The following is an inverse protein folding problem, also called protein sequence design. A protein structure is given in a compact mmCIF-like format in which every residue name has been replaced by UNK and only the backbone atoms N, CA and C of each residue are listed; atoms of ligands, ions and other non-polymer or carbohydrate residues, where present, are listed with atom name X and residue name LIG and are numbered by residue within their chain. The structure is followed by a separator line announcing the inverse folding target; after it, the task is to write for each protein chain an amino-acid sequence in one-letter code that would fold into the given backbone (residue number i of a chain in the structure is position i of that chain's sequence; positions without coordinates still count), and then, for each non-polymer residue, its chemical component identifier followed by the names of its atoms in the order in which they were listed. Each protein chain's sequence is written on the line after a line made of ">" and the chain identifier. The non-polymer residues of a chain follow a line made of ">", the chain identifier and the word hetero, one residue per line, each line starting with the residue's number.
data_IF_268982841985
#
_entry.id   IF_268982841985
#
_cell.length_a   1.000
_cell.length_b   1.000
_cell.length_c   1.000
_cell.angle_alpha   90.00
_cell.angle_beta   90.00
_cell.angle_gamma   90.00
#
_symmetry.space_group_name_H-M   'P 1'
#
loop_
_entity.id
_entity.type
_entity.pdbx_description
1 polymer ?
#
# COMPACT_ATOMS: atom_id res chain seq x y z
N UNK A 1 21.50 22.90 -0.03
CA UNK A 1 20.62 22.13 0.82
C UNK A 1 19.96 23.37 1.75
N UNK A 2 18.37 23.47 1.14
CA UNK A 2 17.56 24.37 2.14
C UNK A 2 17.02 23.49 2.96
N UNK A 3 16.26 23.85 4.36
CA UNK A 3 15.29 22.89 5.40
C UNK A 3 13.94 23.74 5.12
N UNK A 4 12.70 23.10 5.62
CA UNK A 4 11.99 22.97 5.78
C UNK A 4 11.41 23.92 7.06
N UNK A 5 11.54 25.29 6.79
CA UNK A 5 11.05 26.20 7.96
C UNK A 5 10.24 25.53 9.46
N UNK A 6 8.93 24.65 9.03
CA UNK A 6 8.54 24.02 9.93
C UNK A 6 9.07 22.80 10.98
N UNK A 7 9.66 22.07 9.70
CA UNK A 7 9.91 20.71 10.10
C UNK A 7 11.17 20.17 10.17
N UNK A 8 12.47 21.18 9.89
CA UNK A 8 13.37 20.91 9.24
C UNK A 8 13.71 19.82 8.01
N UNK A 9 13.07 19.49 8.13
CA UNK A 9 13.62 17.92 6.43
C UNK A 9 14.14 18.91 5.40
N UNK A 10 15.24 18.00 5.03
CA UNK A 10 15.74 19.04 3.66
C UNK A 10 14.91 18.45 2.54
N UNK A 11 16.01 19.84 1.69
CA UNK A 11 15.12 19.69 0.08
C UNK A 11 15.75 18.33 -0.46
N UNK A 12 16.80 17.54 0.28
CA UNK A 12 17.49 16.29 -0.49
C UNK A 12 16.81 15.75 -0.49
N UNK A 13 15.91 15.21 0.25
CA UNK A 13 14.87 14.42 0.65
C UNK A 13 14.63 13.79 -1.06
N UNK A 14 14.31 12.67 -0.96
CA UNK A 14 13.90 11.86 -2.77
C UNK A 14 11.95 12.30 -2.88
N UNK A 15 11.73 13.21 -3.84
CA UNK A 15 10.39 13.69 -4.47
C UNK A 15 9.50 14.37 -3.74
N UNK A 16 10.58 15.43 -2.35
CA UNK A 16 10.20 16.89 -1.58
C UNK A 16 10.24 17.94 -2.28
N UNK A 17 8.89 18.83 -2.02
CA UNK A 17 8.53 19.95 -3.04
C UNK A 17 8.28 20.85 -1.90
N UNK A 18 9.15 22.50 -2.08
CA UNK A 18 8.71 23.45 -1.12
C UNK A 18 8.32 24.25 -1.77
N UNK A 19 7.17 25.01 -1.13
CA UNK A 19 6.54 26.65 -1.81
C UNK A 19 7.87 27.41 -1.75
N UNK A 20 6.59 28.87 -1.75
CA UNK A 20 7.69 29.95 -1.55
C UNK A 20 8.44 30.60 -0.28
N UNK A 21 7.32 30.14 0.43
CA UNK A 21 7.84 30.40 1.34
C UNK A 21 8.76 29.48 1.94
N UNK A 22 9.23 28.29 1.71
CA UNK A 22 10.34 27.52 2.18
C UNK A 22 9.74 26.30 3.36
N UNK A 23 8.08 26.36 3.32
CA UNK A 23 7.68 25.17 3.94
C UNK A 23 7.35 24.01 3.17
N UNK A 24 8.07 22.77 3.02
CA UNK A 24 7.59 21.80 1.91
C UNK A 24 6.14 20.92 2.40
N UNK A 25 5.93 20.65 0.99
CA UNK A 25 4.58 19.89 0.90
C UNK A 25 3.76 18.85 2.13
N UNK A 26 4.86 18.31 2.74
CA UNK A 26 4.05 17.19 3.35
C UNK A 26 3.39 18.36 5.11
N UNK A 27 4.13 19.39 5.27
CA UNK A 27 3.59 20.22 5.90
C UNK A 27 2.48 21.12 5.92
N UNK A 28 2.50 21.27 4.45
CA UNK A 28 1.09 21.82 3.91
C UNK A 28 -0.04 20.66 4.19
N UNK A 29 -0.16 19.63 3.34
CA UNK A 29 -0.72 18.88 3.47
C UNK A 29 -0.99 18.36 4.80
N UNK A 30 -0.31 18.70 5.96
CA UNK A 30 -0.61 18.51 7.43
C UNK A 30 -1.95 19.17 7.86
N UNK A 31 -1.43 20.65 7.33
CA UNK A 31 -2.04 21.43 7.81
C UNK A 31 -3.57 21.87 6.90
N UNK A 32 -3.03 20.97 5.82
CA UNK A 32 -4.79 21.16 4.55
C UNK A 32 -5.56 19.90 5.51
N UNK A 33 -5.53 19.06 6.38
CA UNK A 33 -6.44 17.72 7.47
C UNK A 33 -7.19 19.25 7.80
N UNK A 34 -6.72 20.44 8.54
CA UNK A 34 -7.90 21.11 9.50
C UNK A 34 -9.15 21.51 8.44
N UNK A 35 -8.67 21.92 7.13
CA UNK A 35 -9.88 22.03 6.48
C UNK A 35 -10.41 20.98 5.82
N UNK A 36 -10.47 19.94 6.28
CA UNK A 36 -10.98 18.73 5.58
C UNK A 36 -12.37 18.87 6.18
N UNK A 37 -13.55 18.72 5.41
CA UNK A 37 -15.03 18.45 5.70
C UNK A 37 -14.96 17.04 5.84
N UNK A 38 -14.77 16.03 7.10
CA UNK A 38 -14.94 14.92 7.38
C UNK A 38 -16.04 14.26 7.03
N UNK A 39 -17.04 15.27 7.39
CA UNK A 39 -18.48 14.57 7.05
C UNK A 39 -18.72 14.47 5.97
N UNK A 40 -18.98 15.08 4.86
CA UNK A 40 -19.02 15.22 3.31
C UNK A 40 -17.94 14.22 2.82
N UNK A 41 -16.71 13.86 3.31
CA UNK A 41 -15.79 12.73 3.12
C UNK A 41 -16.27 11.53 3.46
N UNK A 42 -16.86 11.48 4.69
CA UNK A 42 -17.67 9.99 5.07
C UNK A 42 -18.57 9.28 4.21
N UNK A 43 -19.66 10.76 3.56
CA UNK A 43 -20.63 10.50 2.92
C UNK A 43 -20.45 10.08 1.37
N UNK A 44 -19.26 10.63 0.91
CA UNK A 44 -18.19 10.16 -0.34
C UNK A 44 -18.05 9.22 -0.39
N UNK A 45 -17.54 8.42 0.71
CA UNK A 45 -17.03 7.01 1.41
C UNK A 45 -17.67 5.92 1.47
N UNK A 46 -19.16 6.48 1.79
CA UNK A 46 -20.76 5.59 2.00
C UNK A 46 -20.89 5.29 0.68
N UNK A 47 -20.99 6.36 0.06
CA UNK A 47 -21.32 6.06 -1.31
C UNK A 47 -20.51 5.13 -2.20
N UNK A 48 -19.46 5.25 -2.05
CA UNK A 48 -18.29 4.39 -2.94
C UNK A 48 -18.65 2.80 -2.25
N UNK A 49 -18.77 2.55 -1.15
CA UNK A 49 -19.09 1.17 -0.53
C UNK A 49 -20.60 0.58 -1.12
N UNK A 50 -21.34 1.67 -1.02
CA UNK A 50 -22.82 1.38 -1.69
C UNK A 50 -22.73 0.67 -2.98
N UNK A 51 -21.73 1.24 -3.77
CA UNK A 51 -21.79 0.95 -4.90
C UNK A 51 -21.12 -0.82 -4.99
N UNK A 52 -20.70 -1.15 -4.09
CA UNK A 52 -19.79 -2.57 -4.21
C UNK A 52 -20.49 -3.44 -3.05
N UNK A 53 -21.12 -3.11 -2.24
CA UNK A 53 -22.11 -3.90 -0.99
C UNK A 53 -22.41 -4.78 -1.45
N UNK A 54 -21.91 -6.37 -1.07
CA UNK A 54 -23.00 -7.55 -1.77
C UNK A 54 -23.02 -7.56 -2.92
N UNK A 55 -21.98 -6.77 -3.77
CA UNK A 55 -21.91 -7.17 -5.66
C UNK A 55 -21.51 -8.86 -5.69
N UNK A 56 -21.04 -9.52 -5.02
CA UNK A 56 -20.75 -10.72 -5.32
C UNK A 56 -21.67 -11.63 -4.48
N UNK A 57 -22.78 -11.22 -4.02
CA UNK A 57 -23.87 -12.12 -3.08
C UNK A 57 -23.32 -12.12 -1.72
N UNK A 58 -22.87 -13.95 -1.29
CA UNK A 58 -23.08 -13.96 0.02
C UNK A 58 -21.06 -14.43 0.20
N UNK A 59 -20.56 -13.90 -1.03
CA UNK A 59 -19.06 -14.02 -1.16
C UNK A 59 -18.43 -12.33 -0.92
N UNK A 60 -16.75 -12.51 -0.54
CA UNK A 60 -16.55 -11.11 -0.63
C UNK A 60 -16.51 -10.36 -1.46
N UNK A 61 -17.12 -8.68 -1.15
CA UNK A 61 -17.51 -7.89 -1.81
C UNK A 61 -16.36 -6.90 -1.87
N UNK A 62 -14.95 -7.11 -1.15
CA UNK A 62 -13.87 -6.03 -0.91
C UNK A 62 -12.58 -6.87 -0.87
N UNK A 63 -11.52 -5.66 -0.52
CA UNK A 63 -10.39 -6.77 -0.44
C UNK A 63 -9.86 -5.68 0.35
N UNK A 64 -8.61 -6.18 1.55
CA UNK A 64 -8.04 -5.08 1.71
C UNK A 64 -6.95 -5.61 2.16
N UNK A 65 -5.77 -4.75 2.07
CA UNK A 65 -4.02 -5.15 1.88
C UNK A 65 -3.90 -4.85 3.20
N UNK A 66 -3.51 -5.43 4.49
CA UNK A 66 -2.86 -5.49 5.40
C UNK A 66 -1.70 -6.09 5.73
N UNK A 67 -0.83 -5.11 6.77
CA UNK A 67 -0.19 -5.50 7.74
C UNK A 67 -0.09 -5.98 8.92
N UNK A 68 -1.09 -5.66 9.92
CA UNK A 68 -1.37 -6.32 10.89
C UNK A 68 -1.05 -5.46 11.97
N UNK A 69 -0.30 -3.78 11.44
CA UNK A 69 -0.64 -2.43 12.19
C UNK A 69 -1.86 -2.03 12.42
N UNK A 70 -1.58 -1.10 13.50
CA UNK A 70 -2.88 -0.22 14.02
C UNK A 70 -3.52 0.29 12.61
N UNK A 71 -3.01 0.39 11.33
CA UNK A 71 -4.15 1.30 10.65
C UNK A 71 -4.52 0.17 9.79
N UNK A 72 -3.67 -1.04 9.80
CA UNK A 72 -4.71 -2.54 9.09
C UNK A 72 -5.94 -2.30 9.73
N UNK A 73 -5.80 -2.26 11.12
CA UNK A 73 -7.14 -2.46 12.32
C UNK A 73 -7.87 -1.79 12.22
N UNK A 74 -7.61 -0.66 12.04
CA UNK A 74 -8.61 0.87 11.68
C UNK A 74 -9.34 0.88 10.39
N UNK A 75 -8.39 0.64 9.17
CA UNK A 75 -9.43 0.45 8.33
C UNK A 75 -10.27 -1.37 8.28
N UNK A 76 -9.89 -2.26 8.32
CA UNK A 76 -10.61 -3.42 8.76
C UNK A 76 -11.96 -2.97 8.91
N UNK A 77 -11.89 -2.26 10.26
CA UNK A 77 -12.81 -1.92 11.27
C UNK A 77 -14.07 -0.94 10.22
N UNK A 78 -12.73 -0.05 9.94
CA UNK A 78 -14.24 0.78 9.01
C UNK A 78 -14.86 0.30 7.93
N UNK A 79 -14.18 -0.58 7.52
CA UNK A 79 -14.86 -1.22 6.04
C UNK A 79 -15.78 -2.87 6.53
N UNK A 80 -15.79 -3.63 7.82
CA UNK A 80 -16.06 -4.35 8.43
C UNK A 80 -17.04 -3.89 9.04
N UNK A 81 -17.05 -3.03 10.16
CA UNK A 81 -17.97 -2.99 11.30
C UNK A 81 -18.83 -1.84 11.01
N UNK A 82 -18.19 -0.57 10.73
CA UNK A 82 -19.05 0.82 10.23
C UNK A 82 -19.78 0.80 8.92
N UNK A 83 -19.13 0.56 7.83
CA UNK A 83 -19.70 0.50 6.48
C UNK A 83 -20.00 -0.46 6.06
N UNK A 84 -20.33 -2.26 6.55
CA UNK A 84 -21.37 -3.45 6.60
C UNK A 84 -20.60 -3.92 5.55
N UNK A 85 -19.57 -4.03 5.19
CA UNK A 85 -18.93 -4.61 3.84
C UNK A 85 -18.47 -6.31 4.21
N UNK A 86 -18.07 -6.76 3.26
CA UNK A 86 -17.65 -8.13 3.52
C UNK A 86 -16.40 -8.32 2.91
N UNK A 87 -15.30 -7.80 4.04
CA UNK A 87 -13.62 -8.24 3.20
C UNK A 87 -13.01 -9.40 3.11
N UNK A 88 -12.15 -10.18 1.92
CA UNK A 88 -10.84 -10.60 2.62
C UNK A 88 -9.69 -9.74 2.34
N UNK A 89 -8.73 -10.58 3.59
CA UNK A 89 -7.39 -9.74 4.07
C UNK A 89 -6.38 -10.12 2.96
N UNK A 90 -5.87 -9.35 2.10
CA UNK A 90 -4.41 -9.82 1.73
C UNK A 90 -2.96 -9.22 2.09
N UNK A 91 -1.89 -9.99 2.62
CA UNK A 91 -0.71 -9.90 3.40
C UNK A 91 0.25 -10.15 2.58
N UNK A 92 1.70 -9.84 2.98
CA UNK A 92 2.45 -10.42 2.14
C UNK A 92 3.58 -10.33 3.54
N UNK A 93 4.28 -11.29 3.66
CA UNK A 93 5.06 -11.77 4.64
C UNK A 93 6.35 -11.50 4.25
N UNK A 94 7.45 -11.36 4.85
CA UNK A 94 8.46 -11.39 4.74
C UNK A 94 9.51 -12.68 5.39
N UNK A 95 10.52 -12.86 4.90
CA UNK A 95 11.62 -13.73 5.46
C UNK A 95 12.60 -13.48 7.05
N UNK A 96 12.76 -12.18 7.23
CA UNK A 96 12.79 -11.94 8.41
C UNK A 96 12.34 -12.37 9.31
N UNK A 97 12.87 -12.06 10.76
CA UNK A 97 12.63 -12.57 12.36
C UNK A 97 11.41 -11.66 12.68
N UNK A 98 10.12 -12.18 12.21
CA UNK A 98 9.02 -11.47 12.97
C UNK A 98 9.13 -11.13 14.77
N UNK A 99 8.79 -10.02 14.93
CA UNK A 99 8.41 -10.11 16.22
C UNK A 99 7.22 -10.68 16.62
N UNK A 100 6.95 -11.31 18.02
CA UNK A 100 5.64 -11.48 18.50
C UNK A 100 4.47 -10.61 18.52
N UNK A 101 5.03 -9.43 18.36
CA UNK A 101 3.85 -8.50 18.31
C UNK A 101 3.36 -9.06 17.27
N UNK A 102 3.93 -8.37 15.83
CA UNK A 102 3.72 -8.59 14.77
C UNK A 102 2.80 -9.96 14.01
N UNK A 103 3.76 -11.10 14.56
CA UNK A 103 2.45 -12.17 14.54
C UNK A 103 1.07 -12.46 15.19
N UNK A 104 1.38 -11.83 16.78
CA UNK A 104 -0.01 -11.64 17.68
C UNK A 104 -1.16 -10.61 16.50
N UNK A 105 -0.26 -9.30 15.95
CA UNK A 105 -1.35 -8.60 15.09
C UNK A 105 -2.20 -8.98 13.85
N UNK A 106 -1.14 -9.97 13.33
CA UNK A 106 -1.59 -10.36 12.15
C UNK A 106 -2.14 -11.21 12.43
N UNK A 107 -2.27 -12.30 13.27
CA UNK A 107 -3.69 -13.06 13.55
C UNK A 107 -4.52 -12.40 14.14
N UNK A 108 -4.57 -11.75 14.96
CA UNK A 108 -5.90 -10.68 15.97
C UNK A 108 -6.71 -9.88 14.48
N UNK A 109 -5.66 -9.54 14.02
CA UNK A 109 -6.92 -8.61 12.81
C UNK A 109 -8.14 -9.67 12.15
N UNK A 110 -7.80 -10.73 11.70
CA UNK A 110 -8.31 -12.17 11.51
C UNK A 110 -9.40 -12.59 12.22
N UNK A 111 -9.25 -12.33 13.30
CA UNK A 111 -9.73 -13.26 14.52
C UNK A 111 -11.00 -12.17 15.08
N UNK A 112 -10.48 -10.82 15.09
CA UNK A 112 -11.18 -9.63 15.60
C UNK A 112 -12.51 -9.27 14.92
N UNK A 113 -11.97 -9.35 13.82
CA UNK A 113 -13.23 -9.52 12.27
C UNK A 113 -13.76 -10.12 11.14
N UNK A 114 -13.59 -11.69 12.45
CA UNK A 114 -14.01 -12.50 11.45
C UNK A 114 -13.73 -12.57 9.63
N UNK A 115 -12.85 -11.97 9.70
CA UNK A 115 -11.68 -12.30 8.08
C UNK A 115 -11.09 -13.10 7.75
N UNK A 116 -11.17 -13.88 6.57
CA UNK A 116 -9.95 -14.02 5.80
C UNK A 116 -8.77 -13.72 5.93
N UNK A 117 -7.75 -14.44 5.88
CA UNK A 117 -6.73 -13.49 5.91
C UNK A 117 -5.66 -14.85 4.80
N UNK A 118 -4.96 -14.40 3.82
CA UNK A 118 -4.62 -14.77 3.04
C UNK A 118 -2.87 -14.12 3.37
N UNK A 119 -1.77 -14.76 2.81
CA UNK A 119 -0.51 -14.58 2.83
C UNK A 119 0.43 -15.12 2.03
N UNK A 120 1.05 -13.87 1.63
CA UNK A 120 2.48 -14.08 0.49
C UNK A 120 3.52 -14.65 1.38
N UNK A 121 3.75 -15.86 1.48
CA UNK A 121 5.31 -15.88 1.80
C UNK A 121 6.20 -15.82 0.45
N UNK A 122 7.28 -15.01 0.36
CA UNK A 122 7.90 -14.51 -0.98
C UNK A 122 9.29 -16.00 -0.93
N UNK A 123 9.56 -16.37 -2.09
CA UNK A 123 10.47 -17.21 -2.46
C UNK A 123 11.73 -16.61 -1.66
N UNK A 124 12.16 -17.50 -0.39
CA UNK A 124 13.55 -16.95 0.07
C UNK A 124 15.16 -16.60 -0.78
N UNK A 125 14.91 -17.40 -2.34
CA UNK A 125 16.17 -17.35 -2.46
C UNK A 125 15.64 -16.14 -3.81
N UNK A 126 14.99 -16.16 -4.23
CA UNK A 126 14.72 -14.14 -5.11
C UNK A 126 14.62 -13.88 -3.71
N UNK A 127 14.27 -13.43 -2.84
CA UNK A 127 13.87 -12.50 -1.61
C UNK A 127 16.10 -11.95 -1.67
N UNK A 128 16.37 -12.77 -1.12
CA UNK A 128 17.93 -12.55 -0.56
C UNK A 128 18.81 -12.51 -2.06
N UNK A 129 18.46 -13.00 -3.30
CA UNK A 129 19.04 -12.84 -4.44
C UNK A 129 18.69 -10.94 -4.93
N UNK A 130 17.74 -10.79 -4.59
CA UNK A 130 17.19 -9.23 -5.26
C UNK A 130 17.25 -8.72 -4.17
N UNK A 131 17.47 -8.44 -2.70
CA UNK A 131 17.60 -8.03 -1.76
C UNK A 131 19.38 -7.27 -1.99
N UNK A 132 20.11 -8.42 -1.61
CA UNK A 132 21.63 -8.04 -2.03
C UNK A 132 21.58 -7.40 -3.46
N UNK A 133 21.09 -7.14 -4.45
CA UNK A 133 20.90 -6.74 -6.09
C UNK A 133 20.79 -5.04 -5.06
N UNK A 134 19.56 -5.01 -5.45
CA UNK A 134 18.75 -3.74 -4.62
C UNK A 134 19.52 -3.05 -3.80
N UNK A 135 20.26 -3.62 -2.67
CA UNK A 135 20.86 -2.97 -2.09
C UNK A 135 22.42 -2.60 -2.52
N UNK A 136 22.95 -3.41 -3.25
CA UNK A 136 24.62 -2.87 -3.65
C UNK A 136 24.49 -1.40 -4.52
N UNK A 137 23.51 -1.72 -5.66
CA UNK A 137 23.20 -0.69 -7.01
C UNK A 137 22.50 0.10 -6.39
N UNK A 138 21.20 0.45 -5.55
CA UNK A 138 20.33 1.37 -5.11
C UNK A 138 20.20 1.83 -4.24
N UNK A 139 20.38 1.00 -2.63
CA UNK A 139 20.49 1.17 -1.25
C UNK A 139 19.09 0.77 -1.14
N UNK A 140 18.52 -0.44 -1.79
CA UNK A 140 16.94 -0.41 -1.34
C UNK A 140 16.63 -2.00 -0.94
N UNK A 141 17.50 -2.01 -0.13
CA UNK A 141 17.17 -3.91 0.47
C UNK A 141 16.18 -4.33 0.88
N UNK A 142 14.94 -3.89 0.89
CA UNK A 142 13.41 -4.23 1.10
C UNK A 142 12.76 -3.97 -0.04
N UNK A 143 13.07 -3.73 -1.17
CA UNK A 143 12.33 -3.58 -2.69
C UNK A 143 11.78 -4.35 -2.64
N UNK A 144 12.18 -5.81 -2.92
CA UNK A 144 11.24 -6.79 -3.24
C UNK A 144 10.07 -6.54 -2.41
N UNK A 145 10.20 -6.95 -1.07
CA UNK A 145 8.58 -7.26 -0.65
C UNK A 145 8.05 -6.06 -0.33
N UNK A 146 8.64 -4.72 -0.23
CA UNK A 146 8.15 -3.16 -0.79
C UNK A 146 7.16 -3.68 -1.75
N UNK A 147 7.71 -3.68 -2.72
CA UNK A 147 7.04 -4.12 -4.33
C UNK A 147 5.79 -5.16 -4.22
N UNK A 148 5.98 -6.54 -3.71
CA UNK A 148 4.96 -6.90 -3.42
C UNK A 148 4.11 -6.64 -2.47
N UNK A 149 3.94 -6.07 -1.09
CA UNK A 149 3.19 -5.07 -0.81
C UNK A 149 2.24 -4.59 -1.48
N UNK A 150 2.39 -3.74 -2.66
CA UNK A 150 1.62 -3.34 -3.36
C UNK A 150 1.03 -4.03 -4.54
N UNK A 151 1.53 -4.91 -4.83
CA UNK A 151 1.30 -5.97 -6.02
C UNK A 151 0.30 -6.81 -5.46
N UNK A 152 0.75 -7.71 -5.09
CA UNK A 152 0.64 -8.83 -4.52
C UNK A 152 -1.10 -8.67 -4.41
N UNK A 153 -1.75 -7.80 -3.58
CA UNK A 153 -2.87 -7.70 -3.21
C UNK A 153 -3.58 -7.58 -4.51
N UNK A 154 -3.28 -6.34 -5.46
CA UNK A 154 -4.09 -6.55 -6.54
C UNK A 154 -3.71 -7.73 -6.95
N UNK A 155 -2.90 -8.59 -7.75
CA UNK A 155 -2.94 -9.92 -8.16
C UNK A 155 -4.57 -10.86 -7.44
N UNK A 156 -4.31 -10.64 -6.13
CA UNK A 156 -5.09 -11.25 -5.45
C UNK A 156 -6.67 -10.59 -5.58
N UNK A 157 -6.64 -9.66 -5.70
CA UNK A 157 -7.91 -8.35 -5.90
C UNK A 157 -8.70 -9.17 -7.01
N UNK A 158 -8.12 -9.51 -8.16
CA UNK A 158 -8.59 -10.05 -9.74
C UNK A 158 -8.89 -11.31 -9.60
N UNK A 159 -7.94 -11.86 -8.72
CA UNK A 159 -7.99 -13.52 -8.94
C UNK A 159 -9.46 -13.92 -7.64
N UNK A 160 -9.78 -13.20 -6.88
CA UNK A 160 -10.88 -13.22 -5.65
C UNK A 160 -12.09 -12.28 -6.27
N UNK A 161 -11.50 -11.45 -7.30
CA UNK A 161 -13.63 -11.05 -8.04
C UNK A 161 -13.97 -9.75 -6.96
N UNK A 162 -13.00 -9.16 -6.08
CA UNK A 162 -13.08 -7.78 -5.33
C UNK A 162 -12.12 -6.91 -6.07
N UNK A 163 -13.48 -5.94 -6.98
CA UNK A 163 -13.28 -4.45 -7.76
C UNK A 163 -12.78 -3.74 -6.84
N UNK A 164 -13.08 -3.39 -5.52
CA UNK A 164 -12.62 -2.70 -4.08
C UNK A 164 -11.85 -2.92 -3.48
N UNK A 165 -10.40 -2.77 -4.20
CA UNK A 165 -9.21 -2.96 -2.87
C UNK A 165 -8.55 -1.75 -2.31
N UNK A 166 -8.77 -2.18 -1.16
CA UNK A 166 -8.12 -0.76 0.27
C UNK A 166 -7.16 -1.14 0.44
N UNK A 167 -6.32 -0.10 0.65
CA UNK A 167 -4.77 0.30 0.71
C UNK A 167 -5.11 1.45 2.33
N UNK A 168 -3.56 1.34 3.17
CA UNK A 168 -3.74 2.52 4.42
C UNK A 168 -3.77 3.79 4.16
N UNK A 169 -3.02 4.28 3.41
CA UNK A 169 -2.61 5.61 3.37
C UNK A 169 -1.73 6.30 1.68
N UNK A 170 -2.21 7.57 1.47
CA UNK A 170 -1.31 7.67 -0.47
C UNK A 170 -0.13 8.44 0.30
N UNK A 171 1.32 7.79 0.52
CA UNK A 171 2.56 7.97 1.16
C UNK A 171 3.13 9.18 0.14
N UNK A 172 2.40 8.60 -1.17
CA UNK A 172 3.36 10.11 -2.07
C UNK A 172 2.84 11.46 -1.25
N UNK A 173 1.13 11.53 -1.85
CA UNK A 173 0.69 12.62 -0.91
C UNK A 173 1.22 13.15 0.62
N UNK A 174 0.98 12.18 1.45
CA UNK A 174 1.23 12.71 2.96
C UNK A 174 2.35 13.34 3.01
N UNK A 175 3.61 12.47 2.62
CA UNK A 175 5.21 12.81 2.99
C UNK A 175 5.93 13.18 1.76
N UNK A 176 5.49 13.22 0.60
CA UNK A 176 5.69 13.47 -0.89
C UNK A 176 6.67 12.93 -1.39
N UNK A 177 6.23 12.82 -2.53
CA UNK A 177 6.67 11.57 -3.84
C UNK A 177 6.25 12.16 -5.39
N UNK A 178 6.01 11.65 -6.48
CA UNK A 178 5.90 11.75 -7.50
C UNK A 178 4.37 12.41 -7.82
N UNK A 179 3.62 11.26 -6.94
CA UNK A 179 2.01 12.10 -7.27
C UNK A 179 1.87 12.89 -5.78
N UNK A 180 0.70 13.94 -6.24
CA UNK A 180 0.89 14.81 -5.09
C UNK A 180 -0.72 15.54 -5.43
N UNK A 181 -1.63 14.17 -5.92
CA UNK A 181 -2.92 14.59 -5.99
C UNK A 181 -3.53 14.13 -4.89
N UNK A 182 -4.56 15.09 -3.96
CA UNK A 182 -5.32 14.55 -3.14
C UNK A 182 -6.46 13.61 -3.79
N UNK A 183 -6.31 12.08 -3.70
CA UNK A 183 -7.31 11.34 -3.88
C UNK A 183 -7.28 10.00 -3.05
N UNK A 184 -8.86 9.61 -3.44
CA UNK A 184 -9.10 8.44 -2.95
C UNK A 184 -8.58 7.02 -3.48
N UNK A 185 -8.57 7.49 -4.63
CA UNK A 185 -8.17 6.61 -6.21
C UNK A 185 -6.74 5.98 -5.37
N UNK A 186 -6.33 4.75 -5.55
CA UNK A 186 -5.60 3.78 -5.03
C UNK A 186 -4.52 3.35 -6.48
N UNK A 187 -4.98 3.93 -7.58
CA UNK A 187 -4.50 3.86 -8.74
C UNK A 187 -2.87 3.72 -9.22
N UNK A 188 -2.59 4.80 -8.36
CA UNK A 188 -1.57 5.15 -8.94
C UNK A 188 -0.27 5.31 -7.52
N UNK A 189 -1.09 4.14 -6.73
CA UNK A 189 -0.40 3.75 -5.41
C UNK A 189 0.66 3.08 -5.81
N UNK A 190 1.32 2.41 -7.06
CA UNK A 190 2.68 2.29 -7.36
C UNK A 190 3.86 3.26 -7.66
N UNK A 191 3.03 4.88 -7.83
CA UNK A 191 3.73 5.75 -8.03
C UNK A 191 4.30 6.52 -6.30
N UNK A 192 4.09 5.78 -5.91
CA UNK A 192 4.59 6.31 -4.16
C UNK A 192 5.57 6.44 -3.62
N UNK A 193 6.68 6.31 -4.31
CA UNK A 193 8.29 6.77 -4.18
C UNK A 193 9.07 5.20 -3.53
N UNK A 194 7.99 4.58 -2.77
CA UNK A 194 8.75 3.78 -1.79
C UNK A 194 9.26 2.43 -2.78
N UNK A 195 8.02 1.99 -3.73
CA UNK A 195 8.55 0.31 -4.20
C UNK A 195 8.68 0.96 -5.99
N UNK A 196 8.94 2.29 -6.27
CA UNK A 196 9.27 2.82 -7.39
C UNK A 196 9.95 1.33 -8.45
N UNK A 197 9.83 1.30 -9.96
CA UNK A 197 9.88 0.93 -10.63
C UNK A 197 11.59 0.63 -10.99
N UNK A 198 11.73 -1.08 -11.13
CA UNK A 198 13.21 -1.05 -11.32
C UNK A 198 13.19 -1.85 -12.94
N UNK A 199 13.72 -1.72 -13.66
CA UNK A 199 13.80 -1.70 -14.74
C UNK A 199 13.91 -3.64 -14.57
N UNK A 200 13.00 -4.45 -15.26
CA UNK A 200 12.92 -6.31 -15.01
C UNK A 200 14.33 -6.67 -15.81
N UNK A 201 14.87 -5.74 -16.54
CA UNK A 201 15.96 -6.17 -17.39
C UNK A 201 17.22 -6.19 -16.16
N UNK A 202 17.43 -5.08 -15.40
CA UNK A 202 18.27 -4.81 -14.33
C UNK A 202 18.32 -5.87 -13.01
N UNK A 203 16.97 -6.41 -13.06
CA UNK A 203 16.95 -7.11 -12.08
C UNK A 203 17.09 -8.82 -12.37
N UNK A 204 16.97 -9.30 -13.54
CA UNK A 204 17.11 -10.38 -14.11
C UNK A 204 18.21 -10.78 -14.43
N UNK A 205 18.79 -12.20 -14.00
CA UNK A 205 20.50 -12.35 -14.26
C UNK A 205 20.43 -13.91 -14.08
N UNK A 206 21.93 -14.66 -14.05
CA UNK A 206 21.82 -16.40 -14.20
C UNK A 206 21.49 -17.17 -12.43
N UNK A 207 20.52 -15.96 -11.78
CA UNK A 207 20.13 -16.24 -10.13
C UNK A 207 18.75 -16.11 -10.43
N UNK A 208 18.37 -14.61 -11.24
CA UNK A 208 17.06 -14.41 -10.85
C UNK A 208 16.45 -14.24 -12.46
N UNK A 209 14.98 -15.31 -12.78
CA UNK A 209 14.29 -15.34 -13.87
C UNK A 209 13.40 -14.26 -14.05
N UNK A 210 12.67 -14.10 -15.20
CA UNK A 210 11.56 -13.11 -14.99
C UNK A 210 10.36 -13.86 -14.55
N UNK A 211 10.04 -15.01 -14.14
CA UNK A 211 9.30 -16.01 -13.66
C UNK A 211 9.36 -15.70 -11.87
N UNK A 212 10.32 -15.44 -11.50
CA UNK A 212 10.53 -14.99 -9.98
C UNK A 212 10.18 -13.91 -9.63
N UNK A 213 10.27 -12.83 -10.95
CA UNK A 213 10.01 -11.46 -10.71
C UNK A 213 8.10 -11.20 -11.23
N UNK A 214 7.42 -12.25 -11.39
CA UNK A 214 5.88 -12.12 -11.82
C UNK A 214 5.14 -11.36 -11.03
N UNK A 215 5.24 -11.58 -9.55
CA UNK A 215 4.15 -10.60 -8.70
C UNK A 215 4.87 -9.59 -8.36
N UNK A 216 6.00 -8.99 -8.91
CA UNK A 216 6.57 -7.73 -8.85
C UNK A 216 5.67 -6.63 -9.69
N UNK A 217 5.18 -7.16 -11.29
CA UNK A 217 4.52 -6.43 -11.97
C UNK A 217 3.04 -6.20 -12.12
N UNK A 218 2.67 -5.26 -11.39
CA UNK A 218 1.32 -4.93 -11.14
C UNK A 218 0.53 -5.90 -12.55
N UNK A 219 -0.57 -6.53 -12.41
CA UNK A 219 -1.85 -6.74 -13.58
C UNK A 219 -2.11 -5.12 -14.36
N UNK A 220 -2.54 -5.47 -15.54
CA UNK A 220 -2.73 -4.12 -15.96
C UNK A 220 -4.43 -3.50 -15.74
N UNK A 221 -4.37 -1.96 -15.68
CA UNK A 221 -5.51 -0.84 -14.69
C UNK A 221 -7.05 -1.79 -14.77
N UNK A 222 -7.02 -2.45 -15.72
CA UNK A 222 -8.61 -2.23 -16.46
C UNK A 222 -9.41 -3.31 -15.28
N UNK A 223 -9.32 -3.32 -13.83
CA UNK A 223 -10.02 -4.35 -12.67
C UNK A 223 -9.64 -3.21 -11.75
N UNK A 224 -9.07 -2.43 -11.05
CA UNK A 224 -8.89 -1.17 -10.20
C UNK A 224 -10.01 -0.19 -10.43
N UNK A 225 -11.06 -0.89 -9.92
CA UNK A 225 -12.09 0.45 -10.23
C UNK A 225 -12.24 1.25 -8.78
N UNK A 226 -11.00 1.71 -8.33
CA UNK A 226 -11.34 2.47 -7.07
C UNK A 226 -12.42 3.57 -6.89
#
# INVERSE_FOLDING_TARGET
>A
MKYCKKCVMPDTRPGITFDSDGVCMPCKNHERKQKVDYEARFEEFKKLCDKYRGCNGDSWDCAIAVSGGKDSHFQTYMMKEVMGMNPILFSVEDNFSMTEAGRHNLRNISEAFGCHLITLKPDLRTQKALMRKTFEKYGKPTWFIDRLIYTYPIHMALKFNTPLLVYGENVSYEYGGGDSEETYSAREILSNGVASDIPLEELIDENLSKKDLELTIAPPPLLLVS
#
